data_IF_769846228423
#
_entry.id   IF_769846228423
#
_cell.length_a   1.000
_cell.length_b   1.000
_cell.length_c   1.000
_cell.angle_alpha   90.00
_cell.angle_beta   90.00
_cell.angle_gamma   90.00
#
_symmetry.space_group_name_H-M   'P 1'
#
loop_
_entity.id
_entity.type
_entity.pdbx_description
1 polymer ?
#
# COMPACT_ATOMS: atom_id res chain seq x y z
N UNK A 1 19.19 17.45 -0.05
CA UNK A 1 19.43 18.46 1.11
C UNK A 1 18.38 17.28 2.37
N UNK A 2 18.15 18.09 3.32
CA UNK A 2 17.37 17.32 4.46
C UNK A 2 16.01 17.02 4.12
N UNK A 3 15.09 18.27 3.00
CA UNK A 3 13.67 17.95 3.38
C UNK A 3 13.33 16.54 1.96
N UNK A 4 14.54 16.82 0.97
CA UNK A 4 14.69 15.40 0.18
C UNK A 4 14.51 14.37 0.90
N UNK A 5 15.74 13.95 1.96
CA UNK A 5 15.76 12.99 2.77
C UNK A 5 14.79 12.29 3.68
N UNK A 6 13.56 13.36 3.54
CA UNK A 6 13.19 13.53 4.70
C UNK A 6 11.39 12.69 4.05
N UNK A 7 11.67 13.16 2.68
CA UNK A 7 10.26 13.06 2.00
C UNK A 7 10.57 12.02 1.00
N UNK A 8 11.86 10.98 0.87
CA UNK A 8 12.26 9.79 0.19
C UNK A 8 12.18 8.91 1.57
N UNK A 9 12.35 9.64 2.85
CA UNK A 9 11.77 8.59 4.08
C UNK A 9 10.17 7.47 4.07
N UNK A 10 8.91 8.33 2.86
CA UNK A 10 7.57 7.42 3.04
C UNK A 10 7.58 6.33 2.29
N UNK A 11 9.58 6.15 0.86
CA UNK A 11 9.31 4.96 0.62
C UNK A 11 9.50 4.18 1.67
N UNK A 12 10.43 4.23 2.40
CA UNK A 12 10.19 3.06 3.30
C UNK A 12 9.36 2.80 4.55
N UNK A 13 7.80 3.47 4.46
CA UNK A 13 6.72 3.43 4.89
C UNK A 13 6.54 2.51 4.12
N UNK A 14 6.18 2.71 2.80
CA UNK A 14 5.66 1.81 1.61
C UNK A 14 5.70 0.22 2.08
N UNK A 15 6.89 0.25 1.92
CA UNK A 15 7.52 -1.08 1.72
C UNK A 15 6.71 -1.99 3.06
N UNK A 16 5.80 -1.13 3.59
CA UNK A 16 5.50 -2.12 5.21
C UNK A 16 3.82 -2.10 5.35
N UNK A 17 3.57 -1.18 4.06
CA UNK A 17 1.64 -0.97 4.57
C UNK A 17 0.94 -2.21 4.27
N UNK A 18 1.54 -3.47 3.79
CA UNK A 18 0.53 -4.56 3.54
C UNK A 18 0.48 -4.62 2.32
N UNK A 19 -0.11 -3.61 1.46
CA UNK A 19 -0.74 -3.35 -0.10
C UNK A 19 0.27 -2.87 -1.11
N UNK A 20 0.15 -3.62 -2.13
CA UNK A 20 0.73 -3.27 -3.15
C UNK A 20 0.95 -2.26 -3.59
N UNK A 21 1.79 -1.59 -4.58
CA UNK A 21 1.57 -0.15 -5.08
C UNK A 21 2.76 -0.13 -6.38
N UNK A 22 2.13 0.96 -7.21
CA UNK A 22 2.47 1.19 -8.09
C UNK A 22 3.82 2.52 -8.11
N UNK A 23 4.89 2.72 -9.00
CA UNK A 23 5.79 4.01 -8.43
C UNK A 23 5.80 4.71 -9.62
N UNK A 24 5.38 5.92 -9.99
CA UNK A 24 5.54 6.63 -11.21
C UNK A 24 6.47 7.69 -11.24
N UNK A 25 7.46 8.28 -12.12
CA UNK A 25 8.00 9.78 -11.83
C UNK A 25 7.02 10.92 -12.32
N UNK A 26 6.77 11.75 -12.20
CA UNK A 26 6.28 13.06 -12.33
C UNK A 26 5.99 13.10 -13.66
N UNK A 27 6.98 12.66 -14.93
CA UNK A 27 6.80 12.87 -16.26
C UNK A 27 5.99 11.74 -16.89
N UNK A 28 5.35 10.83 -16.34
CA UNK A 28 4.85 9.88 -16.30
C UNK A 28 3.33 9.86 -16.52
N UNK A 29 2.76 10.80 -15.35
CA UNK A 29 2.03 10.99 -15.13
C UNK A 29 0.53 10.87 -16.04
N UNK A 30 0.93 11.26 -17.18
CA UNK A 30 -0.29 10.79 -18.20
C UNK A 30 -0.33 9.20 -18.68
N UNK A 31 0.50 8.53 -17.77
CA UNK A 31 -0.06 7.35 -17.77
C UNK A 31 -1.01 6.21 -16.91
N UNK A 32 -0.92 7.30 -15.88
CA UNK A 32 -2.30 7.18 -14.87
C UNK A 32 -3.18 7.47 -15.27
N UNK A 33 -4.64 6.92 -14.97
CA UNK A 33 -6.00 7.14 -15.27
C UNK A 33 -6.75 7.31 -14.24
N UNK A 34 -8.02 8.30 -13.89
CA UNK A 34 -8.64 8.32 -12.92
C UNK A 34 -9.35 6.78 -12.69
N UNK A 35 -9.91 6.98 -11.44
CA UNK A 35 -10.51 5.48 -11.14
C UNK A 35 -9.18 3.93 -11.78
N UNK A 36 -8.26 4.57 -11.67
CA UNK A 36 -7.10 3.07 -11.99
C UNK A 36 -7.24 3.04 -10.33
N UNK A 37 -6.87 3.80 -9.48
CA UNK A 37 -6.07 3.81 -8.20
C UNK A 37 -7.27 4.07 -7.17
N UNK A 38 -7.48 2.96 -6.30
CA UNK A 38 -8.00 3.81 -4.97
C UNK A 38 -7.61 4.82 -4.11
N UNK A 39 -6.31 4.93 -4.19
CA UNK A 39 -5.02 6.11 -3.84
C UNK A 39 -4.18 6.25 -4.80
N UNK A 40 -4.16 7.63 -4.22
CA UNK A 40 -2.54 8.40 -5.47
C UNK A 40 -1.82 8.90 -4.29
N UNK A 41 -0.63 8.94 -4.25
CA UNK A 41 0.46 9.86 -3.74
C UNK A 41 0.83 10.57 -4.47
N UNK A 42 0.26 12.39 -4.85
CA UNK A 42 1.80 13.16 -5.12
C UNK A 42 2.45 12.87 -3.88
N UNK A 43 3.48 12.43 -3.64
CA UNK A 43 4.91 12.71 -2.78
C UNK A 43 6.38 13.64 -3.68
N UNK A 44 5.90 14.65 -2.43
CA UNK A 44 7.29 15.64 -2.66
C UNK A 44 6.67 16.82 -4.27
N UNK A 45 5.70 16.84 -4.62
CA UNK A 45 5.53 17.77 -5.22
C UNK A 45 5.52 19.09 -4.49
N UNK A 46 6.03 19.99 -5.12
CA UNK A 46 6.37 21.44 -4.29
C UNK A 46 4.97 22.41 -4.61
N UNK A 47 4.41 22.00 -5.81
CA UNK A 47 3.27 22.84 -6.78
C UNK A 47 2.74 21.88 -7.56
N UNK A 48 1.19 22.03 -7.61
CA UNK A 48 0.71 21.36 -8.36
C UNK A 48 0.40 22.57 -10.38
N UNK A 49 0.41 21.74 -11.11
CA UNK A 49 0.43 22.48 -12.29
C UNK A 49 -1.24 22.23 -12.45
N UNK A 50 -2.00 23.09 -13.16
CA UNK A 50 -3.35 22.98 -13.36
C UNK A 50 -3.99 21.89 -14.17
N UNK A 51 -2.98 20.88 -14.77
CA UNK A 51 -3.09 19.69 -15.25
C UNK A 51 -3.12 18.38 -13.94
N UNK A 52 -2.29 18.62 -12.64
CA UNK A 52 -2.41 17.98 -11.63
C UNK A 52 -3.08 18.27 -10.84
N UNK A 53 -3.96 19.55 -10.76
CA UNK A 53 -4.60 19.59 -9.38
C UNK A 53 -6.37 19.19 -10.39
N UNK A 54 -6.70 18.91 -12.09
CA UNK A 54 -7.66 18.73 -12.93
C UNK A 54 -7.53 17.02 -12.81
N UNK A 55 -6.55 16.74 -12.83
CA UNK A 55 -6.43 15.52 -12.38
C UNK A 55 -6.77 14.86 -11.13
N UNK A 56 -6.55 15.72 -9.95
CA UNK A 56 -6.75 15.20 -8.39
C UNK A 56 -8.17 14.88 -8.23
N UNK A 57 -8.95 16.79 -9.04
CA UNK A 57 -9.96 16.82 -8.71
C UNK A 57 -10.91 15.67 -9.50
N UNK A 58 -10.60 15.16 -10.68
CA UNK A 58 -11.55 14.11 -11.08
C UNK A 58 -11.09 12.59 -10.56
N UNK A 59 -10.23 12.34 -9.96
CA UNK A 59 -9.74 11.37 -8.98
C UNK A 59 -10.65 11.23 -8.25
N UNK A 60 -10.90 12.19 -7.61
CA UNK A 60 -11.56 12.14 -6.25
C UNK A 60 -13.18 12.35 -6.67
N UNK A 61 -13.36 12.86 -7.79
CA UNK A 61 -14.90 12.82 -7.82
C UNK A 61 -15.34 11.44 -8.62
N UNK A 62 -14.11 10.28 -9.09
CA UNK A 62 -13.91 8.48 -9.25
C UNK A 62 -14.20 8.15 -8.40
N UNK A 63 -13.57 8.83 -7.15
CA UNK A 63 -13.51 7.46 -5.78
C UNK A 63 -12.58 7.40 -5.48
N UNK A 64 -11.85 8.01 -5.48
CA UNK A 64 -10.17 7.60 -5.46
C UNK A 64 -9.59 8.99 -3.93
N UNK A 65 -9.22 8.33 -3.31
CA UNK A 65 -8.39 9.07 -2.43
C UNK A 65 -6.64 9.64 -2.58
N UNK A 66 -6.48 11.09 -2.90
CA UNK A 66 -5.91 11.81 -2.93
C UNK A 66 -5.15 12.15 -1.93
N UNK A 67 -3.46 11.87 -1.65
CA UNK A 67 -2.91 12.09 -0.77
C UNK A 67 -1.55 13.22 -1.65
N UNK A 68 -1.15 14.69 -1.25
CA UNK A 68 -0.17 15.48 -1.97
C UNK A 68 0.58 16.24 -0.25
N UNK A 69 2.06 15.63 -0.29
CA UNK A 69 2.61 15.94 -0.05
C UNK A 69 3.94 16.89 -0.31
N UNK A 70 3.75 17.99 -0.03
CA UNK A 70 4.68 19.23 -0.62
C UNK A 70 5.72 19.29 0.84
N UNK A 71 6.47 20.19 0.42
CA UNK A 71 7.62 20.87 1.19
C UNK A 71 7.29 20.72 2.61
N UNK A 72 6.11 21.22 3.45
CA UNK A 72 5.62 21.84 4.43
C UNK A 72 4.32 20.84 5.47
N UNK A 73 4.05 20.43 4.28
CA UNK A 73 2.40 19.66 4.70
C UNK A 73 2.33 18.34 3.94
N UNK A 74 0.90 18.04 4.40
CA UNK A 74 0.43 16.57 3.74
C UNK A 74 -0.86 17.38 3.31
N UNK A 75 -1.75 17.07 2.75
CA UNK A 75 -3.60 16.95 2.09
C UNK A 75 -3.54 16.33 1.91
N UNK A 76 -4.93 15.43 2.58
CA UNK A 76 -5.93 14.59 2.16
C UNK A 76 -6.88 14.55 1.60
N UNK A 77 -6.96 14.37 0.30
CA UNK A 77 -8.60 14.88 -0.34
C UNK A 77 -9.10 13.74 -0.40
N UNK A 78 -10.48 13.22 -0.04
CA UNK A 78 -11.23 12.13 -0.07
C UNK A 78 -12.36 12.44 -1.04
N UNK A 79 -13.19 11.34 -1.37
CA UNK A 79 -14.09 11.24 -2.12
C UNK A 79 -15.32 11.86 -1.32
N UNK A 80 -16.07 12.83 -2.79
CA UNK A 80 -17.16 13.58 -1.46
C UNK A 80 -16.65 15.10 -0.87
N UNK A 81 -15.61 15.45 -1.43
CA UNK A 81 -15.06 16.64 -1.18
C UNK A 81 -14.32 17.29 0.09
N UNK A 82 -14.47 16.09 1.01
CA UNK A 82 -13.90 16.42 2.17
C UNK A 82 -12.04 16.63 1.95
N UNK A 83 -11.80 17.72 2.75
CA UNK A 83 -10.16 18.13 2.93
C UNK A 83 -9.45 18.05 3.91
N UNK A 84 -8.40 16.91 4.13
CA UNK A 84 -8.09 16.89 5.57
C UNK A 84 -6.43 17.98 5.38
N UNK A 85 -5.98 18.95 5.95
CA UNK A 85 -4.55 19.84 6.09
C UNK A 85 -4.18 18.94 7.31
N UNK A 86 -2.92 19.04 7.38
CA UNK A 86 -1.96 18.25 8.04
C UNK A 86 -0.62 19.05 8.06
N UNK A 87 -0.48 20.21 9.03
CA UNK A 87 0.47 20.83 8.45
C UNK A 87 2.36 20.86 9.21
N UNK A 88 2.64 20.92 8.64
CA UNK A 88 4.41 20.11 8.96
C UNK A 88 4.18 18.33 9.21
N UNK A 89 3.22 17.78 8.38
CA UNK A 89 3.28 16.59 8.34
C UNK A 89 3.68 16.60 6.51
N UNK A 90 5.20 16.13 6.63
CA UNK A 90 5.65 15.70 5.64
C UNK A 90 6.36 14.21 5.52
N UNK A 91 6.46 13.47 6.40
CA UNK A 91 6.67 12.71 6.75
C UNK A 91 5.71 11.56 7.00
N UNK A 92 5.25 10.46 7.01
CA UNK A 92 4.24 9.61 7.28
C UNK A 92 4.80 8.05 7.97
N UNK A 93 4.76 7.72 8.77
CA UNK A 93 5.08 6.25 9.10
C UNK A 93 3.85 4.99 8.47
N UNK A 94 4.91 3.63 8.63
CA UNK A 94 3.82 2.93 7.84
C UNK A 94 2.33 2.37 8.29
N UNK A 95 2.56 2.49 10.17
CA UNK A 95 1.39 2.44 10.55
C UNK A 95 0.17 3.43 10.36
N UNK A 96 0.35 4.36 10.09
CA UNK A 96 -0.30 6.01 9.35
C UNK A 96 -0.93 5.68 8.05
N UNK A 97 0.47 5.33 7.48
CA UNK A 97 -0.38 5.27 6.09
C UNK A 97 -1.20 4.22 5.65
N UNK A 98 -0.98 2.76 6.53
CA UNK A 98 -1.74 1.78 6.03
C UNK A 98 -2.90 2.20 7.01
N UNK A 99 -3.44 2.88 7.96
CA UNK A 99 -4.35 3.06 8.35
C UNK A 99 -5.15 3.86 7.03
N UNK A 100 -4.78 4.69 6.69
CA UNK A 100 -5.38 5.77 5.70
C UNK A 100 -5.80 4.81 4.09
N UNK A 101 -5.20 4.05 4.09
CA UNK A 101 -5.37 3.20 2.78
C UNK A 101 -6.27 2.63 3.20
N UNK A 102 -6.35 1.70 4.22
CA UNK A 102 -7.54 0.79 5.03
C UNK A 102 -8.74 1.74 5.05
N UNK A 103 -9.16 2.94 5.06
CA UNK A 103 -10.05 4.13 5.28
C UNK A 103 -10.37 4.21 3.64
N UNK A 104 -9.36 4.05 3.09
CA UNK A 104 -9.99 4.50 1.30
C UNK A 104 -10.18 2.80 0.45
N UNK A 105 -10.31 1.94 1.41
CA UNK A 105 -10.79 0.79 1.03
C UNK A 105 -9.45 -0.01 0.02
N UNK A 106 -8.63 0.25 0.23
CA UNK A 106 -7.06 -0.85 -0.59
C UNK A 106 -6.98 -1.49 0.18
N UNK A 107 -7.14 -3.22 -0.63
CA UNK A 107 -6.71 -4.25 -0.01
C UNK A 107 -5.83 -4.18 0.68
N UNK A 108 -5.08 -4.71 1.76
CA UNK A 108 -3.98 -5.16 2.69
C UNK A 108 -4.05 -6.32 3.26
N UNK A 109 -2.93 -7.04 2.60
CA UNK A 109 -2.42 -8.36 2.77
C UNK A 109 -2.25 -8.90 4.27
N UNK A 110 -1.53 -7.29 4.49
CA UNK A 110 -1.51 -7.61 6.08
C UNK A 110 -1.63 -6.39 6.90
N UNK A 111 -2.27 -5.88 8.05
CA UNK A 111 -2.63 -4.69 8.85
C UNK A 111 -1.52 -4.23 9.50
N UNK A 112 -1.65 -3.19 9.92
CA UNK A 112 -0.61 -2.50 11.41
C UNK A 112 0.22 -2.05 10.56
N UNK A 113 1.12 -2.05 9.54
CA UNK A 113 2.06 -1.34 8.99
C UNK A 113 3.34 -1.40 9.82
N UNK A 114 3.73 -2.73 9.99
CA UNK A 114 5.01 -3.07 10.89
C UNK A 114 5.63 -3.96 10.60
N UNK A 115 5.79 -4.61 10.19
CA UNK A 115 6.26 -5.32 8.82
C UNK A 115 6.64 -5.38 7.60
N UNK A 116 7.66 -6.19 6.53
CA UNK A 116 7.38 -5.99 5.20
C UNK A 116 6.88 -6.97 4.54
N UNK A 117 5.87 -6.35 3.70
CA UNK A 117 5.32 -7.99 2.91
C UNK A 117 5.46 -7.33 1.63
N UNK A 118 5.68 -8.22 0.59
CA UNK A 118 5.58 -7.97 -1.21
C UNK A 118 4.66 -9.23 -1.29
N UNK A 119 3.79 -9.00 -2.58
CA UNK A 119 2.98 -9.74 -3.08
C UNK A 119 2.68 -9.40 -4.34
N UNK A 120 3.24 -10.33 -5.39
CA UNK A 120 3.26 -9.95 -6.61
C UNK A 120 3.42 -11.23 -7.38
N UNK A 121 2.73 -11.59 -8.78
CA UNK A 121 2.83 -13.39 -9.39
C UNK A 121 3.34 -14.47 -8.91
N UNK A 122 1.93 -14.08 -8.14
CA UNK A 122 1.46 -15.60 -6.98
C UNK A 122 2.70 -16.55 -6.45
N UNK A 123 2.97 -15.24 -5.64
CA UNK A 123 4.17 -14.99 -4.15
C UNK A 123 3.52 -13.72 -3.32
N UNK A 124 3.94 -14.14 -1.74
CA UNK A 124 3.90 -13.46 -1.05
C UNK A 124 4.97 -13.75 0.11
N UNK A 125 6.10 -13.02 -0.09
CA UNK A 125 7.01 -12.71 0.80
C UNK A 125 6.93 -12.04 1.93
N UNK A 126 7.55 -12.49 3.25
CA UNK A 126 6.94 -11.74 4.27
C UNK A 126 8.13 -11.98 5.48
N UNK A 127 8.76 -10.27 6.02
CA UNK A 127 9.73 -9.91 6.87
C UNK A 127 9.05 -9.28 8.05
N UNK A 128 9.42 -10.21 9.29
CA UNK A 128 9.08 -9.42 10.57
C UNK A 128 10.19 -9.10 11.07
N UNK A 129 10.16 -7.73 12.07
CA UNK A 129 11.34 -7.71 13.05
C UNK A 129 11.16 -8.39 14.15
N UNK A 130 9.66 -8.15 14.65
CA UNK A 130 9.21 -8.82 16.04
C UNK A 130 8.63 -10.03 15.95
N UNK A 131 8.39 -10.69 14.80
CA UNK A 131 8.21 -11.87 15.23
C UNK A 131 6.52 -12.11 15.40
N UNK A 132 5.98 -12.99 15.83
CA UNK A 132 4.65 -13.10 16.34
C UNK A 132 3.37 -13.93 15.48
N UNK A 133 2.50 -13.78 15.58
CA UNK A 133 1.36 -14.94 14.83
C UNK A 133 0.93 -13.45 13.65
N UNK A 134 0.34 -13.92 13.02
CA UNK A 134 0.30 -12.92 11.54
C UNK A 134 -1.19 -13.34 10.68
N UNK A 135 -1.97 -12.80 11.10
CA UNK A 135 -3.26 -12.96 9.61
C UNK A 135 -2.70 -12.49 8.47
N UNK A 136 -2.63 -13.16 7.65
CA UNK A 136 -2.65 -12.49 5.86
C UNK A 136 -3.85 -12.70 5.46
N UNK A 137 -4.51 -11.75 4.86
CA UNK A 137 -5.61 -11.29 4.18
C UNK A 137 -5.12 -11.35 2.64
N UNK A 138 -6.15 -12.30 1.96
CA UNK A 138 -5.54 -12.30 0.21
C UNK A 138 -6.97 -11.58 -0.42
N UNK A 139 -7.00 -10.85 -1.50
CA UNK A 139 -8.51 -10.84 -2.17
C UNK A 139 -9.00 -11.83 -2.93
N UNK A 140 -8.62 -13.40 -2.95
CA UNK A 140 -9.11 -13.90 -3.61
C UNK A 140 -8.83 -14.74 -3.24
N UNK A 141 -9.69 -16.38 -2.96
CA UNK A 141 -9.58 -17.71 -2.44
C UNK A 141 -8.27 -18.25 -3.28
N UNK A 142 -7.37 -19.22 -2.21
CA UNK A 142 -6.12 -19.49 -2.78
C UNK A 142 -5.86 -21.07 -1.79
N UNK A 143 -4.62 -21.60 -2.92
CA UNK A 143 -4.10 -22.46 -1.54
C UNK A 143 -2.90 -21.64 -1.60
N UNK A 144 -2.07 -21.68 -0.35
CA UNK A 144 -1.10 -21.75 -0.12
C UNK A 144 -0.21 -22.28 0.12
N UNK A 145 0.86 -22.21 0.15
CA UNK A 145 2.00 -23.58 -0.57
C UNK A 145 3.43 -22.93 -0.08
N UNK A 146 3.83 -23.84 0.64
CA UNK A 146 5.24 -23.44 1.53
C UNK A 146 6.42 -24.16 0.10
N UNK A 147 7.42 -23.29 -0.43
CA UNK A 147 8.05 -23.72 -1.08
C UNK A 147 9.39 -24.74 -1.44
N UNK A 148 9.23 -24.71 -0.05
CA UNK A 148 10.73 -25.80 0.88
C UNK A 148 10.23 -26.89 0.63
N UNK A 149 8.78 -27.10 1.40
CA UNK A 149 8.37 -28.39 1.69
C UNK A 149 7.27 -28.97 0.37
N UNK A 150 6.88 -27.64 -0.46
CA UNK A 150 5.95 -28.22 -1.50
C UNK A 150 4.19 -28.35 -0.76
N UNK A 151 4.75 -28.60 0.63
CA UNK A 151 3.01 -28.74 1.32
C UNK A 151 2.01 -27.37 0.82
N UNK A 152 0.81 -27.75 0.80
CA UNK A 152 -0.18 -27.13 0.86
C UNK A 152 -0.36 -26.33 2.88
N UNK A 153 -0.03 -25.19 2.85
CA UNK A 153 -0.52 -24.93 4.15
C UNK A 153 -2.26 -24.58 4.53
N UNK A 154 -2.52 -23.55 3.64
CA UNK A 154 -3.67 -23.09 4.12
C UNK A 154 -4.62 -23.21 2.44
N UNK A 155 -5.73 -23.15 2.55
CA UNK A 155 -6.70 -22.81 1.62
C UNK A 155 -8.15 -22.26 1.88
N UNK A 156 -7.98 -20.99 1.07
CA UNK A 156 -9.11 -20.23 1.58
C UNK A 156 -8.78 -18.72 1.17
N UNK A 157 -9.46 -17.52 1.49
CA UNK A 157 -9.23 -15.97 1.42
C UNK A 157 -8.08 -15.36 2.58
N UNK A 158 -7.86 -16.19 3.29
CA UNK A 158 -6.98 -15.90 4.67
C UNK A 158 -5.68 -17.14 4.85
N UNK A 159 -5.44 -16.47 5.88
CA UNK A 159 -4.19 -17.54 6.12
C UNK A 159 -3.58 -17.42 7.63
N UNK A 160 -2.80 -17.98 8.37
CA UNK A 160 -2.60 -17.49 9.59
C UNK A 160 -0.76 -18.18 9.96
N UNK A 161 0.04 -17.29 9.86
CA UNK A 161 1.46 -17.46 10.28
C UNK A 161 2.24 -16.92 11.56
N UNK A 162 2.78 -17.90 12.20
CA UNK A 162 3.82 -17.73 13.39
C UNK A 162 5.20 -17.36 12.52
N UNK A 163 5.71 -16.30 13.19
CA UNK A 163 7.19 -16.40 12.75
C UNK A 163 7.87 -15.48 14.20
N UNK A 164 8.88 -16.45 14.27
CA UNK A 164 10.07 -16.10 14.29
C UNK A 164 10.48 -14.47 14.44
N UNK A 165 11.36 -13.89 15.60
CA UNK A 165 12.12 -12.15 15.64
C UNK A 165 12.66 -12.26 14.52
N UNK A 166 13.01 -11.18 13.73
CA UNK A 166 14.31 -11.15 12.99
C UNK A 166 14.12 -12.31 11.18
N UNK A 167 12.64 -12.59 10.95
CA UNK A 167 13.04 -14.13 10.27
C UNK A 167 11.72 -13.32 8.81
N UNK A 168 12.09 -14.00 7.88
CA UNK A 168 11.74 -14.02 6.12
C UNK A 168 10.89 -15.48 6.06
N UNK A 169 9.72 -15.50 5.87
CA UNK A 169 9.40 -16.75 4.78
C UNK A 169 8.64 -16.05 3.55
N UNK A 170 8.58 -17.29 2.57
CA UNK A 170 8.04 -17.14 1.21
C UNK A 170 6.58 -17.56 1.27
N UNK A 171 5.47 -17.92 0.33
CA UNK A 171 4.93 -18.88 0.27
C UNK A 171 4.15 -18.42 -1.17
N UNK A 172 4.22 -19.71 -2.15
CA UNK A 172 3.90 -19.97 -3.45
C UNK A 172 2.25 -19.65 -3.48
N UNK A 173 0.95 -18.85 -3.76
CA UNK A 173 -0.18 -18.83 -4.16
C UNK A 173 -0.57 -19.40 -5.34
N UNK A 174 -1.84 -20.27 -5.25
CA UNK A 174 -2.40 -21.10 -6.46
C UNK A 174 -3.84 -20.40 -6.34
N UNK A 175 -4.18 -19.71 -7.45
CA UNK A 175 -5.68 -19.52 -7.21
C UNK A 175 -6.50 -20.76 -6.94
N UNK A 176 -7.72 -20.63 -6.24
CA UNK A 176 -8.70 -21.84 -5.94
C UNK A 176 -9.83 -21.54 -6.77
N UNK A 177 -9.60 -22.07 -7.74
CA UNK A 177 -10.75 -21.64 -9.84
C UNK A 177 -11.96 -23.02 -9.08
N UNK A 178 -12.43 -23.06 -8.04
CA UNK A 178 -13.56 -23.68 -7.79
C UNK A 178 -14.36 -22.98 -8.46
N UNK A 179 -15.13 -24.29 -9.58
CA UNK A 179 -16.31 -23.54 -10.78
C UNK A 179 -17.40 -23.89 -9.32
N UNK A 180 -18.07 -23.20 -8.80
CA UNK A 180 -19.48 -23.35 -8.09
C UNK A 180 -20.40 -23.08 -9.41
#
# INVERSE_FOLDING_TARGET
>A
GKLTGNLLRNRYALGKIGAPYDLYLREDLDAVKAGQYQVVWYMGLLSLTDEEQSFLEEATRQGAWMVWTDGVRSTVYQPGGEVQRMDAKIQWDAPEISELLGRAGVHRYLEGGTDVLYAGRGWICLHTADGGDKLIKLPFRAKVIDPDSEAVIATGDSFEVSMKAKSTRIFRLVKDDLKH
#
